data_IF_280425802340
#
_entry.id   IF_280425802340
#
_cell.length_a   1.000
_cell.length_b   1.000
_cell.length_c   1.000
_cell.angle_alpha   90.00
_cell.angle_beta   90.00
_cell.angle_gamma   90.00
#
_symmetry.space_group_name_H-M   'P 1'
#
loop_
_entity.id
_entity.type
_entity.pdbx_description
1 polymer ?
#
# COMPACT_ATOMS: atom_id res chain seq x y z
N UNK A 1 -11.05 -1.07 29.00
CA UNK A 1 -9.70 -0.63 27.76
C UNK A 1 -8.74 -1.34 28.36
N UNK A 2 -8.13 -1.89 27.02
CA UNK A 2 -7.17 -2.87 27.66
C UNK A 2 -5.58 -1.97 28.02
N UNK A 3 -5.07 -1.99 28.83
CA UNK A 3 -3.81 -0.91 28.96
C UNK A 3 -2.97 -1.82 28.03
N UNK A 4 -2.46 -0.98 26.80
CA UNK A 4 -1.54 -1.28 25.70
C UNK A 4 -0.22 -0.61 25.72
N UNK A 5 0.80 -0.98 26.23
CA UNK A 5 2.47 -0.15 25.95
C UNK A 5 3.19 -0.91 24.90
N UNK A 6 4.30 -0.61 24.29
CA UNK A 6 4.81 -0.85 23.64
C UNK A 6 5.71 -2.39 23.47
N UNK A 7 5.53 -2.85 24.61
CA UNK A 7 5.87 -4.34 25.11
C UNK A 7 4.50 -5.25 24.97
N UNK A 8 3.36 -5.07 25.08
CA UNK A 8 2.78 -5.58 24.62
C UNK A 8 2.10 -5.63 23.97
N UNK A 9 2.22 -4.71 22.36
CA UNK A 9 2.21 -4.66 21.21
C UNK A 9 2.89 -5.76 20.80
N UNK A 10 4.55 -5.50 20.85
CA UNK A 10 5.37 -6.32 20.50
C UNK A 10 5.10 -7.66 20.58
N UNK A 11 5.17 -8.26 22.10
CA UNK A 11 4.34 -9.47 22.26
C UNK A 11 3.46 -10.20 21.49
N UNK A 12 2.22 -9.55 21.50
CA UNK A 12 0.59 -9.81 20.76
C UNK A 12 0.94 -9.76 19.12
N UNK A 13 1.88 -8.75 18.24
CA UNK A 13 1.45 -9.01 17.26
C UNK A 13 3.04 -8.82 16.94
N UNK A 14 3.92 -8.79 17.14
CA UNK A 14 5.71 -8.65 16.79
C UNK A 14 5.71 -6.91 15.33
N UNK A 15 4.53 -6.46 15.31
CA UNK A 15 4.43 -5.11 15.23
C UNK A 15 5.47 -4.28 15.90
N UNK A 16 6.64 -3.96 15.20
CA UNK A 16 7.47 -2.74 15.91
C UNK A 16 7.24 -0.95 15.00
N UNK A 17 7.24 -1.36 13.86
CA UNK A 17 6.59 0.32 12.92
C UNK A 17 5.16 -0.07 12.02
N UNK A 18 4.72 1.39 12.09
CA UNK A 18 3.75 0.62 10.78
C UNK A 18 4.29 2.18 9.61
N UNK A 19 3.93 2.03 8.61
CA UNK A 19 3.93 3.08 7.97
C UNK A 19 2.10 3.81 7.46
N UNK A 20 2.28 5.10 7.34
CA UNK A 20 1.20 5.82 7.21
C UNK A 20 1.34 6.88 6.23
N UNK A 21 0.79 7.01 4.93
CA UNK A 21 0.91 7.79 4.04
C UNK A 21 0.29 9.21 4.47
N UNK A 22 1.09 10.36 3.76
CA UNK A 22 0.50 11.41 3.61
C UNK A 22 -0.54 11.71 3.55
N UNK A 23 -1.14 13.06 3.82
CA UNK A 23 -2.77 13.50 3.83
C UNK A 23 -2.92 13.54 1.92
N UNK A 24 -2.09 13.71 1.95
CA UNK A 24 -2.50 13.96 0.10
C UNK A 24 -1.79 12.92 -0.95
N UNK A 25 -1.62 11.87 -0.07
CA UNK A 25 -1.28 10.39 -0.73
C UNK A 25 -2.01 9.41 -0.96
N UNK A 26 -2.80 8.82 -1.52
CA UNK A 26 -3.61 7.99 -1.61
C UNK A 26 -3.33 6.33 -2.10
N UNK A 27 -4.66 5.57 -2.03
CA UNK A 27 -4.17 4.08 -2.62
C UNK A 27 -4.01 4.28 -3.76
N UNK A 28 -4.15 4.89 -4.43
CA UNK A 28 -3.55 5.09 -6.39
C UNK A 28 -2.50 5.47 -6.42
N UNK A 29 -2.01 6.26 -5.73
CA UNK A 29 -0.56 6.71 -5.31
C UNK A 29 0.42 5.17 -5.17
N UNK A 30 -0.02 4.65 -3.95
CA UNK A 30 0.81 3.51 -3.64
C UNK A 30 0.80 2.38 -4.38
N UNK A 31 -0.46 2.15 -5.26
CA UNK A 31 -0.43 1.57 -6.47
C UNK A 31 0.46 1.19 -7.01
N UNK A 32 0.23 2.96 -7.94
CA UNK A 32 1.76 3.18 -8.73
C UNK A 32 2.72 3.09 -8.40
N UNK A 33 3.02 3.52 -7.51
CA UNK A 33 4.41 3.14 -7.08
C UNK A 33 5.03 1.74 -6.99
N UNK A 34 4.11 0.77 -6.22
CA UNK A 34 4.42 -0.87 -6.25
C UNK A 34 4.17 -1.44 -7.78
N UNK A 35 3.70 -0.72 -8.83
CA UNK A 35 3.87 -1.16 -9.78
C UNK A 35 5.05 -0.94 -10.75
N UNK A 36 5.48 0.95 -10.54
CA UNK A 36 6.64 1.21 -11.09
C UNK A 36 8.00 0.36 -10.45
N UNK A 37 7.89 -0.02 -9.25
CA UNK A 37 8.77 -0.83 -8.49
C UNK A 37 8.65 -2.10 -9.10
N UNK A 38 8.09 -2.80 -9.17
CA UNK A 38 7.38 -4.01 -10.23
C UNK A 38 8.56 -3.86 -11.50
N UNK A 39 8.10 -3.05 -12.21
CA UNK A 39 8.72 -2.53 -13.70
C UNK A 39 10.44 -2.47 -13.55
N UNK A 40 10.68 -2.03 -12.77
CA UNK A 40 11.89 -1.51 -12.18
C UNK A 40 12.49 -2.54 -11.76
N UNK A 41 12.46 -3.78 -10.96
CA UNK A 41 12.62 -5.04 -10.06
C UNK A 41 13.19 -6.25 -11.09
N UNK A 42 11.77 -6.09 -12.48
CA UNK A 42 11.55 -7.29 -13.31
C UNK A 42 12.17 -6.92 -14.90
N UNK A 43 12.66 -5.20 -15.45
CA UNK A 43 13.17 -4.87 -16.14
C UNK A 43 11.77 -5.30 -17.30
N UNK A 44 10.41 -4.95 -16.46
CA UNK A 44 9.28 -4.79 -17.68
C UNK A 44 8.28 -3.95 -18.34
N UNK A 45 7.60 -3.23 -19.08
CA UNK A 45 6.73 -2.83 -19.28
C UNK A 45 5.18 -3.12 -19.38
N UNK A 46 4.33 -2.50 -19.43
CA UNK A 46 3.05 -2.39 -19.28
C UNK A 46 2.32 -2.65 -20.28
N UNK A 47 3.04 -2.22 -21.41
CA UNK A 47 2.57 -2.01 -23.12
C UNK A 47 1.95 -3.70 -23.21
N UNK A 48 1.88 -4.87 -22.71
CA UNK A 48 1.42 -6.13 -22.92
C UNK A 48 -0.03 -6.68 -22.15
N UNK A 49 -0.11 -5.80 -21.01
CA UNK A 49 -0.71 -5.97 -19.89
C UNK A 49 -2.34 -5.78 -20.65
N UNK A 50 -3.44 -6.76 -20.93
CA UNK A 50 -4.66 -6.48 -21.00
C UNK A 50 -5.50 -6.61 -20.18
N UNK A 51 -5.03 -6.38 -18.49
CA UNK A 51 -6.34 -6.47 -17.51
C UNK A 51 -5.52 -5.96 -15.92
N UNK A 52 -6.08 -5.12 -15.55
CA UNK A 52 -5.62 -4.57 -14.30
C UNK A 52 -6.84 -5.15 -13.23
N UNK A 53 -6.01 -5.60 -12.34
CA UNK A 53 -7.09 -5.78 -11.07
C UNK A 53 -6.79 -4.76 -9.47
N UNK A 54 -7.05 -4.51 -8.76
CA UNK A 54 -6.95 -3.46 -7.99
C UNK A 54 -7.63 -4.14 -6.34
N UNK A 55 -6.73 -4.89 -5.92
CA UNK A 55 -7.65 -5.56 -4.73
C UNK A 55 -7.49 -4.53 -3.31
N UNK A 56 -8.75 -3.84 -2.90
CA UNK A 56 -8.72 -2.75 -2.39
C UNK A 56 -10.00 -2.54 -1.52
N UNK A 57 -10.32 -2.51 0.00
CA UNK A 57 -11.22 -1.98 1.27
C UNK A 57 -11.41 -0.73 1.30
N UNK A 58 -10.06 0.10 0.56
CA UNK A 58 -9.99 1.74 0.78
C UNK A 58 -9.86 2.56 -0.13
N UNK A 59 -10.87 2.34 -1.33
CA UNK A 59 -10.58 2.87 -2.76
C UNK A 59 -10.86 4.21 -2.50
N UNK A 60 -10.07 5.28 -3.11
CA UNK A 60 -10.21 6.68 -2.68
C UNK A 60 -10.90 7.06 -3.96
N UNK A 61 -11.83 8.22 -3.74
CA UNK A 61 -12.42 9.18 -4.32
C UNK A 61 -11.57 10.13 -4.87
N UNK A 62 -10.63 9.98 -6.21
CA UNK A 62 -10.60 10.45 -7.49
C UNK A 62 -10.09 9.86 -8.46
N UNK A 63 -11.29 9.20 -8.89
CA UNK A 63 -10.51 8.27 -10.28
C UNK A 63 -10.79 9.68 -11.68
N UNK A 64 -9.84 10.26 -11.34
CA UNK A 64 -10.10 11.23 -12.71
C UNK A 64 -9.52 10.26 -14.20
N UNK A 65 -10.36 9.70 -14.98
CA UNK A 65 -10.10 9.16 -16.06
C UNK A 65 -10.21 10.64 -17.16
#
# INVERSE_FOLDING_TARGET
>A
MVETNDEWIIQRTGIKERRIVDKDEFTSDISYKAVKNLMEQYEKTVEDVDMIIVCTLTLTSKLQV
#
